data_IF_643844398978
#
_entry.id   IF_643844398978
#
_cell.length_a   1.000
_cell.length_b   1.000
_cell.length_c   1.000
_cell.angle_alpha   90.00
_cell.angle_beta   90.00
_cell.angle_gamma   90.00
#
_symmetry.space_group_name_H-M   'P 1'
#
loop_
_entity.id
_entity.type
_entity.pdbx_description
1 polymer ?
#
# COMPACT_ATOMS: atom_id res chain seq x y z
N UNK A 1 14.15 51.47 -20.42
CA UNK A 1 14.81 50.57 -19.32
C UNK A 1 14.06 50.31 -18.29
N UNK A 2 13.20 50.86 -18.36
CA UNK A 2 11.60 50.54 -16.78
C UNK A 2 11.03 49.27 -16.47
N UNK A 3 11.15 48.44 -17.81
CA UNK A 3 10.41 47.50 -18.00
C UNK A 3 11.01 46.32 -17.65
N UNK A 4 12.26 46.66 -17.34
CA UNK A 4 12.88 45.08 -16.69
C UNK A 4 12.97 45.45 -15.13
N UNK A 5 12.97 46.33 -14.97
CA UNK A 5 13.07 47.12 -13.26
C UNK A 5 11.52 46.51 -12.65
N UNK A 6 11.02 46.77 -13.12
CA UNK A 6 9.56 46.37 -12.96
C UNK A 6 9.46 44.82 -12.77
N UNK A 7 9.82 44.64 -13.43
CA UNK A 7 10.03 42.81 -13.59
C UNK A 7 10.46 41.91 -12.39
N UNK A 8 11.65 42.74 -12.37
CA UNK A 8 12.69 41.88 -11.68
C UNK A 8 12.46 42.33 -9.80
N UNK A 9 11.47 43.70 -9.35
CA UNK A 9 11.08 44.19 -8.14
C UNK A 9 10.30 42.69 -7.96
N UNK A 10 8.44 42.45 -9.20
CA UNK A 10 7.79 41.84 -9.19
C UNK A 10 8.25 40.42 -8.52
N UNK A 11 9.61 40.18 -8.95
CA UNK A 11 10.12 38.86 -8.96
C UNK A 11 10.44 38.46 -7.05
N UNK A 12 11.00 39.09 -7.31
CA UNK A 12 11.64 39.51 -5.46
C UNK A 12 10.27 39.66 -4.46
N UNK A 13 9.21 40.33 -4.81
CA UNK A 13 7.98 40.33 -3.65
C UNK A 13 7.59 38.77 -4.16
N UNK A 14 7.39 38.55 -5.33
CA UNK A 14 6.81 36.81 -5.07
C UNK A 14 7.68 35.83 -4.11
N UNK A 15 9.14 36.28 -4.45
CA UNK A 15 9.37 35.19 -3.40
C UNK A 15 9.44 35.32 -2.45
N UNK A 16 9.64 37.07 -1.83
CA UNK A 16 9.23 36.64 -0.23
C UNK A 16 7.89 35.90 0.22
N UNK A 17 6.75 36.51 -0.55
CA UNK A 17 5.31 36.02 -0.44
C UNK A 17 5.56 34.31 -0.23
N UNK A 18 6.21 33.95 -1.47
CA UNK A 18 6.07 32.10 -1.27
C UNK A 18 7.25 32.00 0.04
N UNK A 19 8.45 32.52 0.03
CA UNK A 19 9.03 31.90 1.39
C UNK A 19 8.14 32.15 2.92
N UNK A 20 7.14 32.96 2.97
CA UNK A 20 6.59 33.01 4.27
C UNK A 20 5.17 32.19 4.52
N UNK A 21 4.51 31.97 2.87
CA UNK A 21 3.79 31.19 2.82
C UNK A 21 4.39 29.57 3.20
N UNK A 22 5.26 29.16 2.99
CA UNK A 22 6.38 28.24 2.84
C UNK A 22 6.75 28.09 4.56
N UNK A 23 6.69 28.72 5.36
CA UNK A 23 7.09 28.89 6.66
C UNK A 23 5.81 28.47 7.45
N UNK A 24 4.66 29.27 6.83
CA UNK A 24 3.66 29.20 7.77
C UNK A 24 3.36 27.81 7.53
N UNK A 25 3.07 26.90 6.58
CA UNK A 25 3.13 25.84 6.01
C UNK A 25 3.85 24.72 6.96
N UNK A 26 5.08 25.22 7.11
CA UNK A 26 5.95 24.25 7.60
C UNK A 26 5.16 23.91 9.09
N UNK A 27 5.22 25.25 10.05
CA UNK A 27 4.54 25.17 10.92
C UNK A 27 3.40 24.54 11.46
N UNK A 28 2.03 24.88 10.28
CA UNK A 28 0.92 24.38 10.81
C UNK A 28 1.42 22.81 10.63
N UNK A 29 2.39 22.21 9.21
CA UNK A 29 2.35 20.73 9.79
C UNK A 29 3.28 20.19 10.99
N UNK A 30 4.14 20.84 11.48
CA UNK A 30 4.61 20.17 12.97
C UNK A 30 3.34 20.48 13.93
N UNK A 31 2.39 20.96 14.09
CA UNK A 31 1.73 21.48 15.07
C UNK A 31 0.79 20.08 14.80
N UNK A 32 0.55 20.10 12.95
CA UNK A 32 -0.39 18.89 13.20
C UNK A 32 -0.06 17.62 13.75
N UNK A 33 1.05 17.05 13.27
CA UNK A 33 2.45 16.29 13.65
C UNK A 33 2.06 15.71 15.14
N UNK A 34 2.39 17.28 16.04
CA UNK A 34 2.28 17.59 17.78
C UNK A 34 0.97 17.15 17.95
N UNK A 35 -0.18 17.39 17.38
CA UNK A 35 -1.21 16.99 17.81
C UNK A 35 -1.53 15.85 17.61
N UNK A 36 -1.38 15.27 16.67
CA UNK A 36 -1.27 13.94 16.47
C UNK A 36 -0.62 12.99 17.70
N UNK A 37 0.54 13.23 17.97
CA UNK A 37 1.23 12.51 19.04
C UNK A 37 0.69 13.08 20.22
N UNK A 38 -0.16 14.20 20.51
CA UNK A 38 -0.88 14.73 21.88
C UNK A 38 -2.19 13.35 21.90
N UNK A 39 -3.11 13.27 21.03
CA UNK A 39 -4.25 13.08 20.39
C UNK A 39 -3.82 11.14 20.72
N UNK A 40 -2.97 10.67 20.13
CA UNK A 40 -2.56 9.30 20.62
C UNK A 40 -1.95 8.67 21.91
N UNK A 41 -1.38 9.96 23.09
CA UNK A 41 -0.96 9.87 24.23
C UNK A 41 -2.25 9.85 25.01
N UNK A 42 -3.29 10.79 24.64
CA UNK A 42 -4.85 10.56 25.30
C UNK A 42 -5.13 9.45 25.03
N UNK A 43 -5.40 8.77 23.61
CA UNK A 43 -6.17 6.82 23.38
C UNK A 43 -5.61 6.43 24.54
N UNK A 44 -3.98 6.38 25.00
CA UNK A 44 -3.01 5.70 25.63
C UNK A 44 -3.76 5.56 26.98
N UNK A 45 -3.83 6.50 27.52
CA UNK A 45 -4.46 7.27 28.39
C UNK A 45 -5.56 6.56 28.68
N UNK A 46 -6.55 6.69 27.83
CA UNK A 46 -7.85 6.16 27.93
C UNK A 46 -8.11 4.48 28.14
N UNK A 47 -7.61 4.07 27.18
CA UNK A 47 -7.02 2.76 27.31
C UNK A 47 -6.58 2.03 28.89
N UNK A 48 -5.18 3.23 29.50
CA UNK A 48 -4.94 2.62 30.79
C UNK A 48 -6.34 2.52 31.50
N UNK A 49 -6.73 3.99 31.47
CA UNK A 49 -7.47 4.12 32.84
C UNK A 49 -9.15 2.93 32.33
N UNK A 50 -9.59 2.73 31.48
CA UNK A 50 -10.63 1.91 31.02
C UNK A 50 -9.86 0.05 31.70
N UNK A 51 -8.43 -0.09 31.10
CA UNK A 51 -8.13 -1.34 31.51
C UNK A 51 -8.08 -1.16 32.69
N UNK A 52 -7.37 -0.39 34.16
CA UNK A 52 -8.04 -0.45 35.39
C UNK A 52 -9.13 -0.34 36.30
N UNK A 53 -9.66 0.16 35.14
CA UNK A 53 -11.71 0.15 35.82
C UNK A 53 -12.08 -1.18 35.62
N UNK A 54 -11.84 -2.29 34.41
CA UNK A 54 -12.16 -3.02 34.15
C UNK A 54 -11.58 -4.71 35.12
N UNK A 55 -10.49 -4.47 35.95
CA UNK A 55 -9.36 -5.44 36.54
C UNK A 55 -9.74 -4.78 37.45
N UNK A 56 -10.27 -3.97 38.21
CA UNK A 56 -10.47 -3.80 40.15
C UNK A 56 -11.84 -3.69 40.34
N UNK A 57 -12.65 -5.17 39.13
CA UNK A 57 -13.99 -5.16 39.44
C UNK A 57 -14.71 -3.93 39.09
N UNK A 58 -14.83 -2.49 38.60
CA UNK A 58 -15.62 -1.49 37.66
C UNK A 58 -16.72 -1.88 36.69
N UNK A 59 -17.65 -1.50 36.91
CA UNK A 59 -18.58 -1.36 35.49
C UNK A 59 -17.96 -1.42 34.80
N UNK A 60 -17.90 -2.68 33.57
CA UNK A 60 -17.57 -2.88 32.04
C UNK A 60 -18.79 -2.21 31.73
N UNK A 61 -18.72 -0.77 31.09
CA UNK A 61 -19.15 -0.15 29.88
C UNK A 61 -20.16 -1.06 28.94
N UNK A 62 -21.41 -1.04 29.12
CA UNK A 62 -22.02 -2.25 28.35
C UNK A 62 -22.17 -1.63 26.83
N UNK A 63 -21.74 -0.64 26.55
CA UNK A 63 -21.92 0.32 25.53
C UNK A 63 -20.05 0.02 24.46
N UNK A 64 -18.83 0.07 25.59
CA UNK A 64 -18.00 -0.58 25.03
C UNK A 64 -17.65 -2.14 24.95
N UNK A 65 -18.32 -2.86 25.83
CA UNK A 65 -18.31 -4.23 25.91
C UNK A 65 -19.28 -4.87 24.25
N UNK A 66 -20.29 -3.76 24.05
CA UNK A 66 -20.85 -4.46 22.81
C UNK A 66 -19.78 -3.59 21.28
N UNK A 67 -19.34 -2.13 21.39
CA UNK A 67 -18.08 -2.07 20.77
C UNK A 67 -17.24 -3.19 20.24
N UNK A 68 -16.59 -3.49 21.44
CA UNK A 68 -16.09 -4.69 21.47
C UNK A 68 -16.04 -6.07 20.58
N UNK A 69 -17.28 -6.15 20.87
CA UNK A 69 -18.07 -7.70 20.05
C UNK A 69 -18.34 -7.42 18.85
N UNK A 70 -18.41 -5.84 18.04
CA UNK A 70 -18.52 -5.94 17.09
C UNK A 70 -17.21 -5.44 15.90
N UNK A 71 -16.44 -5.30 17.38
CA UNK A 71 -14.78 -5.28 16.16
C UNK A 71 -14.59 -6.20 16.22
N UNK A 72 -14.66 -7.66 17.34
CA UNK A 72 -14.20 -9.11 17.14
C UNK A 72 -14.90 -9.45 15.49
N UNK A 73 -16.12 -9.46 15.40
CA UNK A 73 -17.27 -9.73 14.57
C UNK A 73 -16.61 -9.31 12.91
N UNK A 74 -15.96 -8.16 12.83
CA UNK A 74 -15.21 -7.67 12.11
C UNK A 74 -14.23 -7.98 11.77
N UNK A 75 -13.47 -8.02 12.80
CA UNK A 75 -12.03 -8.46 12.48
C UNK A 75 -12.01 -9.90 12.08
N UNK A 76 -13.17 -10.67 12.65
CA UNK A 76 -13.25 -12.14 12.05
C UNK A 76 -13.70 -11.87 10.46
N UNK A 77 -14.53 -11.22 10.13
CA UNK A 77 -14.92 -10.81 8.76
C UNK A 77 -13.73 -10.53 7.41
N UNK A 78 -13.12 -9.39 8.08
CA UNK A 78 -11.62 -9.27 7.45
C UNK A 78 -11.24 -10.63 7.36
N UNK A 79 -10.67 -11.46 8.36
CA UNK A 79 -9.71 -12.60 8.27
C UNK A 79 -10.17 -13.54 7.09
N UNK A 80 -11.85 -14.15 7.23
CA UNK A 80 -11.89 -14.63 6.05
C UNK A 80 -12.08 -14.50 5.06
N UNK A 81 -12.58 -13.29 4.29
CA UNK A 81 -12.06 -12.44 3.24
C UNK A 81 -10.86 -12.27 2.78
N UNK A 82 -10.07 -11.70 3.69
CA UNK A 82 -8.23 -12.14 3.47
C UNK A 82 -7.97 -13.81 2.88
N UNK A 83 -8.50 -14.42 3.18
CA UNK A 83 -8.28 -16.15 3.29
C UNK A 83 -9.00 -16.26 1.72
N UNK A 84 -10.09 -15.90 1.45
CA UNK A 84 -10.45 -15.94 0.03
C UNK A 84 -10.17 -15.27 -0.87
N UNK A 85 -9.37 -14.05 -0.57
CA UNK A 85 -8.95 -13.22 -1.32
C UNK A 85 -6.96 -13.73 -1.88
N UNK A 86 -7.03 -15.02 -0.95
CA UNK A 86 -5.30 -15.86 -0.62
C UNK A 86 -5.85 -17.21 -1.74
N UNK A 87 -7.02 -17.23 -1.47
CA UNK A 87 -7.17 -18.39 -2.55
C UNK A 87 -7.55 -18.37 -3.59
N UNK A 88 -8.17 -16.82 -3.66
CA UNK A 88 -8.26 -16.08 -5.17
C UNK A 88 -7.16 -16.46 -5.97
N UNK A 89 -6.31 -15.72 -5.33
CA UNK A 89 -5.01 -15.28 -5.40
C UNK A 89 -3.58 -16.37 -5.93
N UNK A 90 -4.32 -17.71 -5.23
CA UNK A 90 -3.42 -18.85 -5.16
C UNK A 90 -4.32 -20.14 -6.27
N UNK A 91 -5.50 -19.50 -6.73
CA UNK A 91 -6.28 -20.11 -7.88
C UNK A 91 -5.24 -19.67 -9.51
N UNK A 92 -3.94 -20.09 -9.57
CA UNK A 92 -3.30 -19.69 -10.53
C UNK A 92 -3.81 -20.44 -11.90
N UNK A 93 -4.17 -19.40 -12.45
CA UNK A 93 -4.20 -20.34 -14.35
C UNK A 93 -3.43 -20.92 -14.79
N UNK A 94 -3.93 -22.39 -14.83
CA UNK A 94 -2.90 -23.58 -15.11
C UNK A 94 -2.88 -23.11 -16.87
N UNK A 95 -1.56 -22.34 -17.33
CA UNK A 95 -1.48 -22.43 -19.03
C UNK A 95 -1.78 -23.78 -19.19
N UNK A 96 -2.24 -23.79 -20.42
CA UNK A 96 -2.95 -25.31 -20.92
C UNK A 96 -0.76 -25.91 -21.18
N UNK A 97 -0.32 -26.97 -20.50
CA UNK A 97 1.13 -27.09 -20.84
C UNK A 97 1.60 -27.08 -22.16
N UNK A 98 2.76 -26.25 -21.79
CA UNK A 98 3.20 -26.06 -23.85
C UNK A 98 3.34 -27.30 -23.77
N UNK A 99 3.08 -27.64 -25.15
CA UNK A 99 3.40 -28.44 -25.77
C UNK A 99 5.07 -28.91 -25.97
N UNK A 100 5.21 -30.09 -25.67
CA UNK A 100 6.49 -30.41 -24.98
C UNK A 100 7.48 -30.15 -26.31
N UNK A 101 8.23 -29.05 -26.32
CA UNK A 101 9.41 -28.51 -27.42
C UNK A 101 10.71 -30.01 -27.62
N UNK A 102 10.79 -30.26 -28.78
CA UNK A 102 12.40 -31.37 -29.49
C UNK A 102 13.05 -30.42 -29.40
N UNK A 103 14.04 -31.07 -29.37
CA UNK A 103 15.77 -30.29 -29.68
C UNK A 103 15.66 -30.98 -31.43
N UNK A 104 16.58 -30.24 -32.11
CA UNK A 104 16.96 -31.05 -33.50
C UNK A 104 18.01 -31.65 -33.17
N UNK A 105 18.09 -32.67 -33.81
CA UNK A 105 19.49 -33.98 -33.88
C UNK A 105 20.91 -33.33 -34.42
N UNK A 106 20.76 -32.65 -35.73
CA UNK A 106 21.84 -32.25 -36.15
C UNK A 106 22.25 -30.85 -35.53
N UNK A 107 21.80 -29.82 -35.63
CA UNK A 107 22.01 -28.41 -34.52
C UNK A 107 21.56 -28.16 -33.10
N UNK A 108 21.09 -29.14 -32.35
CA UNK A 108 20.91 -28.92 -31.22
C UNK A 108 19.67 -27.92 -31.14
N UNK A 109 19.09 -27.28 -31.90
CA UNK A 109 18.42 -25.96 -31.51
C UNK A 109 16.41 -26.70 -31.32
N UNK A 110 16.31 -25.70 -30.29
CA UNK A 110 14.59 -26.13 -29.82
C UNK A 110 13.84 -26.14 -31.18
N UNK A 111 12.84 -27.07 -31.16
CA UNK A 111 11.75 -26.99 -32.08
C UNK A 111 10.53 -27.41 -31.77
N UNK A 112 9.11 -26.66 -32.55
CA UNK A 112 7.55 -27.43 -31.67
C UNK A 112 8.04 -29.39 -32.05
N UNK A 113 7.32 -29.70 -31.48
CA UNK A 113 6.94 -31.26 -31.11
C UNK A 113 7.04 -31.76 -32.99
N UNK A 114 5.60 -31.10 -33.65
CA UNK A 114 5.18 -31.57 -34.91
C UNK A 114 5.98 -31.28 -35.62
N UNK A 115 7.50 -30.55 -36.01
CA UNK A 115 7.91 -29.74 -36.61
C UNK A 115 8.43 -31.28 -37.88
N UNK A 116 8.64 -31.32 -38.41
CA UNK A 116 9.44 -32.51 -39.27
C UNK A 116 10.42 -31.79 -39.95
N UNK A 117 10.92 -30.27 -40.16
CA UNK A 117 12.09 -30.15 -40.59
C UNK A 117 12.71 -28.99 -39.39
N UNK A 118 13.90 -28.83 -39.32
CA UNK A 118 14.48 -27.82 -38.74
C UNK A 118 14.11 -26.64 -39.03
N UNK A 119 13.57 -25.17 -38.40
CA UNK A 119 13.54 -24.34 -38.95
C UNK A 119 14.66 -23.19 -39.11
N UNK A 120 15.74 -24.07 -38.59
CA UNK A 120 17.56 -23.01 -38.44
C UNK A 120 18.17 -23.63 -39.39
N UNK A 121 18.27 -25.48 -39.58
CA UNK A 121 19.00 -25.79 -40.63
C UNK A 121 18.59 -26.89 -41.54
N UNK A 122 17.12 -26.82 -41.96
CA UNK A 122 16.19 -27.63 -42.24
C UNK A 122 16.59 -29.12 -42.90
N UNK A 123 17.74 -29.34 -41.24
CA UNK A 123 17.48 -31.00 -41.64
C UNK A 123 16.09 -31.39 -41.07
N UNK A 124 16.21 -32.56 -41.20
CA UNK A 124 14.64 -33.71 -41.03
C UNK A 124 14.59 -34.58 -39.73
N UNK A 125 13.72 -33.94 -38.93
CA UNK A 125 13.65 -34.37 -37.16
C UNK A 125 12.08 -34.71 -37.00
#
# INVERSE_FOLDING_TARGET
MDDFLGKLKSGADKLAFEAEKLGKQAEAKADVESLRFSLQSKYAELGKQYYKQRISGGVADPAVEALCKEIAEMEAKVAARNEELKAISNEAYAEPAAEAAKFCSSCGKEMARDAKFCPNCGASN
#
